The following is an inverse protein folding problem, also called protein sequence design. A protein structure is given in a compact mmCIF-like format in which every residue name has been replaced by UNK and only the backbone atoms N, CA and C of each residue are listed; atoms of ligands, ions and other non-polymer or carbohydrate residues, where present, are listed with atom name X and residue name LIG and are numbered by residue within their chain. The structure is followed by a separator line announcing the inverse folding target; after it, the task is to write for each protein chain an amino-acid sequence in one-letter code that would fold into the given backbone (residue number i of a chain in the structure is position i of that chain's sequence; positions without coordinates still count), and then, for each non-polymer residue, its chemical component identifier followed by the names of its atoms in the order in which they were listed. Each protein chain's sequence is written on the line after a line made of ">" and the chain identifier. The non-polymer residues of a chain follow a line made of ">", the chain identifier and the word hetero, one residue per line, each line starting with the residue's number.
data_IF_434688349884
#
_entry.id   IF_434688349884
#
_cell.length_a   1.000
_cell.length_b   1.000
_cell.length_c   1.000
_cell.angle_alpha   90.00
_cell.angle_beta   90.00
_cell.angle_gamma   90.00
#
_symmetry.space_group_name_H-M   'P 1'
#
loop_
_entity.id
_entity.type
_entity.pdbx_description
1 polymer ?
#
# COMPACT_ATOMS: atom_id res chain seq x y z
N UNK A 1 -1.34 18.41 2.03
CA UNK A 1 -2.79 18.17 2.15
C UNK A 1 -3.32 17.55 3.36
N UNK A 2 -4.06 17.96 4.27
CA UNK A 2 -5.11 17.41 4.99
C UNK A 2 -5.81 16.42 4.94
N UNK A 3 -5.88 15.11 5.56
CA UNK A 3 -6.96 14.26 5.79
C UNK A 3 -8.62 14.57 5.48
N UNK A 4 -8.95 15.41 6.23
CA UNK A 4 -10.20 16.24 6.71
C UNK A 4 -10.78 17.01 5.10
N UNK A 5 -9.94 17.75 4.37
CA UNK A 5 -9.79 18.23 3.23
C UNK A 5 -10.30 17.34 2.22
N UNK A 6 -9.51 16.45 2.11
CA UNK A 6 -9.64 15.19 1.46
C UNK A 6 -10.95 14.24 1.38
N UNK A 7 -11.43 13.72 2.85
CA UNK A 7 -12.84 13.53 3.27
C UNK A 7 -13.91 14.50 2.57
N UNK A 8 -13.69 15.77 2.52
CA UNK A 8 -14.87 16.44 2.16
C UNK A 8 -14.66 16.40 0.78
N UNK A 9 -13.70 16.47 -0.54
CA UNK A 9 -13.71 16.43 -1.62
C UNK A 9 -14.21 14.88 -2.00
N UNK A 10 -13.72 13.98 -1.49
CA UNK A 10 -14.76 12.31 -1.15
C UNK A 10 -16.07 12.52 -1.24
N UNK A 11 -16.74 13.29 -0.21
CA UNK A 11 -18.03 13.18 0.12
C UNK A 11 -18.74 14.04 -0.54
N UNK A 12 -18.45 15.60 -1.69
CA UNK A 12 -19.14 16.12 -2.53
C UNK A 12 -19.14 15.21 -3.67
N UNK A 13 -17.92 14.44 -3.99
CA UNK A 13 -17.93 13.59 -5.05
C UNK A 13 -19.31 13.01 -4.97
N UNK A 14 -19.32 12.04 -3.95
CA UNK A 14 -20.68 10.77 -3.70
C UNK A 14 -21.48 11.60 -3.79
N UNK A 15 -21.92 12.86 -2.92
CA UNK A 15 -23.10 13.58 -3.67
C UNK A 15 -23.36 14.15 -5.12
N UNK A 16 -22.46 14.22 -6.03
CA UNK A 16 -22.26 14.77 -7.40
C UNK A 16 -23.00 13.69 -8.44
N UNK A 17 -22.81 12.27 -7.39
CA UNK A 17 -23.64 11.63 -8.56
C UNK A 17 -24.77 10.54 -7.64
N UNK A 18 -25.37 11.90 -6.65
CA UNK A 18 -26.58 11.16 -6.06
C UNK A 18 -26.33 9.54 -4.97
N UNK A 19 -24.95 9.68 -4.46
CA UNK A 19 -24.95 8.92 -3.40
C UNK A 19 -24.93 9.50 -1.70
N UNK A 20 -26.09 9.26 -1.05
CA UNK A 20 -26.55 9.91 0.18
C UNK A 20 -25.59 9.50 1.02
N UNK A 21 -24.26 9.69 1.64
CA UNK A 21 -23.72 9.18 3.05
C UNK A 21 -23.38 9.91 3.97
N UNK A 22 -23.10 9.90 5.15
CA UNK A 22 -22.71 10.66 6.17
C UNK A 22 -21.53 11.15 5.69
N UNK A 23 -21.18 12.62 6.50
CA UNK A 23 -19.97 12.85 6.27
C UNK A 23 -18.96 12.21 7.03
N UNK A 24 -18.36 11.35 7.15
CA UNK A 24 -17.78 10.49 7.84
C UNK A 24 -16.90 9.62 7.10
N UNK A 25 -15.62 9.75 7.59
CA UNK A 25 -14.33 8.81 6.78
C UNK A 25 -14.83 7.65 6.64
N UNK A 26 -15.14 6.94 7.28
CA UNK A 26 -15.59 5.52 7.63
C UNK A 26 -16.54 5.14 6.60
N UNK A 27 -17.59 5.68 6.58
CA UNK A 27 -18.95 5.30 6.02
C UNK A 27 -18.46 5.72 4.41
N UNK A 28 -17.92 6.70 4.30
CA UNK A 28 -17.41 6.93 3.01
C UNK A 28 -16.41 6.39 2.04
N UNK A 29 -15.60 5.75 2.82
CA UNK A 29 -14.66 4.45 3.03
C UNK A 29 -15.54 3.09 2.28
N UNK A 30 -16.65 2.89 3.43
CA UNK A 30 -17.43 1.86 3.44
C UNK A 30 -18.41 1.81 1.92
N UNK A 31 -18.47 2.52 1.63
CA UNK A 31 -19.19 3.69 0.19
C UNK A 31 -18.52 3.35 -0.74
N UNK A 32 -17.36 3.61 -0.70
CA UNK A 32 -16.26 3.61 -1.99
C UNK A 32 -16.14 2.06 -2.30
N UNK A 33 -16.09 1.13 -1.31
CA UNK A 33 -15.42 -0.20 -1.35
C UNK A 33 -16.34 -0.88 -1.98
N UNK A 34 -17.95 -0.55 -1.81
CA UNK A 34 -18.95 -0.84 -2.58
C UNK A 34 -19.27 -0.88 -4.05
N UNK A 35 -19.36 0.57 -3.98
CA UNK A 35 -19.38 0.96 -5.43
C UNK A 35 -18.81 0.16 -6.40
N UNK A 36 -19.56 -0.17 -7.80
CA UNK A 36 -18.78 -0.47 -9.00
C UNK A 36 -17.26 0.25 -9.32
N UNK A 37 -17.33 -0.35 -10.25
CA UNK A 37 -16.05 0.29 -11.13
C UNK A 37 -16.03 1.43 -12.08
N UNK A 38 -17.04 1.27 -12.71
CA UNK A 38 -17.91 2.05 -13.53
C UNK A 38 -18.39 3.48 -12.64
N UNK A 39 -18.89 3.39 -11.57
CA UNK A 39 -19.41 4.27 -10.98
C UNK A 39 -18.03 5.06 -10.51
N UNK A 40 -16.74 4.37 -10.10
CA UNK A 40 -15.62 5.49 -9.18
C UNK A 40 -14.97 5.70 -10.40
N UNK A 41 -15.79 5.77 -12.06
CA UNK A 41 -14.99 6.49 -12.66
C UNK A 41 -14.95 8.18 -12.83
N UNK A 42 -13.78 8.85 -13.04
CA UNK A 42 -13.89 10.57 -12.66
C UNK A 42 -13.40 10.93 -11.55
N UNK A 43 -13.30 10.03 -10.33
CA UNK A 43 -13.22 10.13 -8.93
C UNK A 43 -12.08 10.96 -8.60
N UNK A 44 -10.48 10.65 -9.56
CA UNK A 44 -9.51 11.19 -8.78
C UNK A 44 -9.36 12.24 -9.94
N UNK A 45 -10.23 12.59 -11.39
CA UNK A 45 -10.34 14.19 -11.91
C UNK A 45 -11.28 14.81 -10.97
N UNK A 46 -12.38 14.45 -10.79
CA UNK A 46 -13.06 15.28 -9.74
C UNK A 46 -12.02 16.12 -8.39
N UNK A 47 -11.60 15.33 -8.05
CA UNK A 47 -10.98 15.11 -6.30
C UNK A 47 -9.95 16.30 -6.60
N UNK A 48 -9.24 15.60 -7.64
CA UNK A 48 -7.93 16.61 -8.34
C UNK A 48 -8.42 18.48 -8.83
N UNK A 49 -9.42 18.45 -9.68
CA UNK A 49 -9.96 19.60 -9.29
C UNK A 49 -10.77 20.49 -8.13
N UNK A 50 -10.96 19.28 -7.11
CA UNK A 50 -11.35 20.31 -6.36
C UNK A 50 -10.58 20.60 -5.21
N UNK A 51 -9.55 20.09 -5.31
CA UNK A 51 -8.39 20.26 -4.13
C UNK A 51 -6.97 20.88 -4.88
N UNK A 52 -6.96 21.40 -6.60
CA UNK A 52 -6.43 21.73 -7.07
C UNK A 52 -4.94 20.95 -7.42
N UNK A 53 -5.00 20.04 -7.82
CA UNK A 53 -3.83 19.18 -7.88
C UNK A 53 -4.14 17.74 -9.15
N UNK A 54 -3.16 17.63 -9.54
CA UNK A 54 -3.14 16.45 -10.46
C UNK A 54 -4.26 15.16 -10.24
N UNK A 55 -4.68 14.50 -11.20
CA UNK A 55 -5.70 13.26 -10.96
C UNK A 55 -4.68 12.34 -9.94
N UNK A 56 -3.28 11.62 -10.97
CA UNK A 56 -1.87 10.64 -10.44
C UNK A 56 -2.15 11.37 -8.79
N UNK A 57 -2.14 12.72 -8.47
CA UNK A 57 -1.38 12.96 -6.68
C UNK A 57 -2.51 12.75 -6.31
N UNK A 58 -4.13 13.32 -6.63
CA UNK A 58 -4.84 12.69 -5.48
C UNK A 58 -5.42 11.00 -5.51
N UNK A 59 -5.08 10.56 -6.86
CA UNK A 59 -4.91 8.67 -6.27
C UNK A 59 -4.30 8.43 -5.34
N UNK A 60 -2.63 8.65 -5.48
CA UNK A 60 -1.98 8.22 -5.10
C UNK A 60 -1.97 8.83 -3.31
N UNK A 61 -2.36 10.13 -3.31
CA UNK A 61 -2.97 10.09 -2.26
C UNK A 61 -3.65 8.99 -0.97
N UNK A 62 -4.87 9.18 -1.75
CA UNK A 62 -5.86 8.04 -1.56
C UNK A 62 -5.29 6.94 -1.04
N UNK A 63 -4.61 6.52 -1.80
CA UNK A 63 -3.90 4.64 -1.69
C UNK A 63 -3.19 5.01 -0.42
N UNK A 64 -2.14 5.32 -0.96
CA UNK A 64 -0.80 5.60 0.29
C UNK A 64 -1.25 6.03 1.81
N UNK A 65 -1.77 7.92 1.79
CA UNK A 65 -2.21 7.90 3.01
C UNK A 65 -3.94 7.99 3.67
N UNK A 66 -4.74 8.48 2.58
CA UNK A 66 -6.35 8.38 3.40
C UNK A 66 -6.73 7.23 3.64
N UNK A 67 -6.51 6.17 2.45
CA UNK A 67 -6.68 4.85 2.78
C UNK A 67 -6.11 4.01 3.90
N UNK A 68 -4.68 4.42 4.55
CA UNK A 68 -3.85 3.55 5.40
C UNK A 68 -4.49 3.83 6.60
N UNK A 69 -5.32 5.14 7.02
CA UNK A 69 -5.68 5.34 8.44
C UNK A 69 -6.47 4.75 8.79
N UNK A 70 -7.19 3.35 7.93
CA UNK A 70 -8.36 2.23 8.39
C UNK A 70 -7.53 1.54 8.34
N UNK A 71 -6.60 0.76 8.50
CA UNK A 71 -5.68 -0.09 8.25
C UNK A 71 -4.73 -0.23 9.21
N UNK A 72 -4.59 -1.42 10.37
CA UNK A 72 -3.51 -1.61 11.00
C UNK A 72 -2.10 -1.31 10.39
N UNK A 73 -1.23 -1.30 11.12
CA UNK A 73 0.52 -1.25 10.51
C UNK A 73 0.81 -2.46 10.40
N UNK A 74 1.35 -3.15 9.41
CA UNK A 74 1.81 -4.39 9.58
C UNK A 74 3.21 -4.20 9.75
N UNK A 75 3.96 -2.99 10.44
CA UNK A 75 5.50 -2.93 10.63
C UNK A 75 5.72 -4.24 11.78
N UNK A 76 5.04 -4.45 12.98
CA UNK A 76 5.01 -4.68 14.14
C UNK A 76 4.60 -6.24 13.65
N UNK A 77 4.32 -6.82 12.44
CA UNK A 77 3.78 -8.06 12.52
C UNK A 77 5.07 -8.87 11.06
N UNK A 78 6.07 -7.65 10.71
CA UNK A 78 6.89 -8.26 10.03
C UNK A 78 7.67 -9.67 10.14
N UNK A 79 8.24 -10.35 11.27
CA UNK A 79 8.93 -10.98 12.17
C UNK A 79 7.44 -11.96 11.70
N UNK A 80 6.76 -12.04 12.69
CA UNK A 80 5.39 -12.89 12.29
C UNK A 80 4.95 -13.64 11.32
N UNK A 81 4.97 -12.56 10.06
CA UNK A 81 4.84 -12.96 8.90
C UNK A 81 5.83 -14.09 7.84
N UNK A 82 7.05 -13.54 8.38
CA UNK A 82 8.34 -14.37 7.45
C UNK A 82 8.44 -15.68 7.94
N UNK A 83 8.22 -15.81 9.41
CA UNK A 83 8.36 -17.21 10.05
C UNK A 83 7.03 -18.08 9.63
N UNK A 84 6.25 -17.48 9.40
CA UNK A 84 5.28 -18.31 8.40
C UNK A 84 5.61 -18.63 7.04
N UNK A 85 6.00 -17.40 6.51
CA UNK A 85 6.56 -17.66 5.22
C UNK A 85 7.36 -19.10 4.78
N UNK A 86 7.98 -18.93 5.81
CA UNK A 86 9.65 -19.86 6.10
C UNK A 86 8.70 -21.33 7.04
N UNK A 87 8.20 -21.34 7.11
CA UNK A 87 7.77 -22.72 8.13
C UNK A 87 6.63 -23.56 7.17
N UNK A 88 6.09 -22.38 6.45
CA UNK A 88 4.94 -23.11 5.60
C UNK A 88 5.18 -22.57 3.58
N UNK A 89 6.61 -23.46 2.77
CA UNK A 89 7.15 -22.93 1.70
C UNK A 89 6.27 -23.01 0.77
N UNK A 90 5.17 -23.99 1.33
CA UNK A 90 4.18 -24.41 -0.30
C UNK A 90 3.01 -24.30 -0.34
N UNK A 91 2.34 -23.10 0.66
CA UNK A 91 1.28 -22.13 0.66
C UNK A 91 1.10 -21.10 -0.15
N UNK A 92 0.40 -21.12 -0.75
CA UNK A 92 0.41 -19.87 -1.49
C UNK A 92 0.08 -18.85 -1.02
N UNK A 93 0.15 -17.48 -1.13
CA UNK A 93 -0.08 -15.94 -0.83
C UNK A 93 -1.25 -16.02 -0.25
N UNK A 94 -2.18 -16.36 -0.74
CA UNK A 94 -3.59 -16.28 -0.55
C UNK A 94 -4.11 -16.95 0.93
N UNK A 95 -3.45 -18.27 1.15
CA UNK A 95 -3.11 -19.28 2.28
C UNK A 95 -2.47 -18.43 3.24
N UNK A 96 -1.40 -18.67 3.57
CA UNK A 96 -0.59 -17.11 4.21
C UNK A 96 -1.18 -15.78 4.51
N UNK A 97 -1.62 -15.12 3.66
CA UNK A 97 -2.45 -13.82 4.05
C UNK A 97 -3.88 -14.59 4.98
N UNK A 98 -4.88 -15.16 4.36
CA UNK A 98 -5.51 -15.79 5.58
C UNK A 98 -6.03 -15.87 6.38
N UNK A 99 -4.54 -17.00 6.45
CA UNK A 99 -3.94 -17.54 7.83
C UNK A 99 -3.20 -16.07 9.20
N UNK A 100 -2.97 -15.57 8.10
CA UNK A 100 -2.56 -14.32 9.39
C UNK A 100 -3.84 -13.19 9.82
N UNK A 101 -4.93 -12.95 8.73
CA UNK A 101 -6.17 -12.34 9.20
C UNK A 101 -6.50 -13.31 9.88
N UNK A 102 -6.57 -14.23 10.18
CA UNK A 102 -7.82 -15.36 11.24
C UNK A 102 -6.84 -15.55 12.69
N UNK A 103 -4.98 -15.44 12.49
CA UNK A 103 -4.63 -15.28 13.54
C UNK A 103 -4.39 -13.70 14.33
N UNK A 104 -5.32 -13.01 14.31
CA UNK A 104 -5.65 -11.65 14.49
C UNK A 104 -6.77 -10.69 14.34
N UNK A 105 -7.66 -11.64 14.23
CA UNK A 105 -9.01 -11.17 14.62
C UNK A 105 -9.50 -10.24 14.95
N UNK A 106 -8.55 -9.09 15.97
CA UNK A 106 -9.08 -7.75 16.09
C UNK A 106 -8.39 -6.51 15.14
N UNK A 107 -7.65 -7.18 14.23
CA UNK A 107 -6.31 -5.99 13.43
C UNK A 107 -7.70 -6.26 11.65
N UNK A 108 -7.15 -5.02 11.46
CA UNK A 108 -7.69 -5.11 10.04
C UNK A 108 -6.96 -4.29 9.67
N UNK A 109 -6.21 -5.65 8.38
CA UNK A 109 -5.43 -5.32 7.64
C UNK A 109 -5.73 -5.08 6.34
N UNK A 110 -4.92 -3.88 5.63
CA UNK A 110 -5.13 -3.86 4.14
C UNK A 110 -4.58 -6.11 3.32
N UNK A 111 -5.40 -6.24 2.88
CA UNK A 111 -4.96 -7.55 2.16
C UNK A 111 -4.51 -7.50 1.14
N UNK A 112 -4.41 -6.49 0.17
CA UNK A 112 -2.88 -6.16 -0.75
C UNK A 112 -1.66 -5.67 -0.08
N UNK A 113 -1.67 -4.94 1.14
CA UNK A 113 -0.59 -4.99 1.63
C UNK A 113 0.33 -6.23 2.42
N UNK A 114 -0.83 -6.97 3.08
CA UNK A 114 -0.44 -8.56 3.33
C UNK A 114 0.27 -9.18 2.22
N UNK A 115 -0.19 -9.36 0.82
CA UNK A 115 -0.09 -9.55 -0.19
C UNK A 115 1.12 -9.32 -0.72
N UNK A 116 1.22 -8.29 -0.34
CA UNK A 116 2.91 -7.42 -1.22
C UNK A 116 3.89 -7.97 0.27
N UNK A 117 3.68 -8.18 0.97
CA UNK A 117 4.53 -8.67 2.37
C UNK A 117 5.22 -9.99 1.98
N UNK A 118 4.05 -10.81 1.89
CA UNK A 118 3.89 -12.20 1.76
C UNK A 118 4.88 -12.61 0.39
N UNK A 119 4.86 -11.85 -0.56
CA UNK A 119 5.12 -11.53 -1.83
C UNK A 119 6.90 -11.73 -1.79
N UNK A 120 7.14 -10.57 -0.64
CA UNK A 120 8.47 -10.30 -1.22
C UNK A 120 9.24 -11.18 0.20
N UNK A 121 9.18 -11.28 0.91
CA UNK A 121 8.98 -12.74 2.00
C UNK A 121 10.00 -13.57 1.18
N UNK A 122 8.99 -14.44 0.55
CA UNK A 122 8.79 -15.74 -0.59
C UNK A 122 10.31 -15.41 -1.39
N UNK A 123 10.22 -14.05 -2.20
CA UNK A 123 11.30 -13.61 -2.94
C UNK A 123 12.61 -13.62 -2.29
N UNK A 124 12.62 -13.16 -0.99
CA UNK A 124 13.87 -13.17 -0.31
C UNK A 124 14.53 -14.65 0.14
N UNK A 125 13.40 -15.59 -0.41
CA UNK A 125 13.82 -17.10 0.92
C UNK A 125 14.11 -17.41 -0.53
N UNK A 126 13.96 -17.84 -2.21
CA UNK A 126 14.28 -17.66 -3.13
C UNK A 126 15.62 -17.08 -3.30
N UNK A 127 16.01 -15.98 -2.98
CA UNK A 127 17.61 -15.48 -3.49
C UNK A 127 18.27 -16.01 -2.55
N UNK A 128 18.14 -15.86 -1.31
CA UNK A 128 18.89 -16.50 -0.62
C UNK A 128 18.97 -18.23 -0.08
N UNK A 129 20.33 -18.66 -1.35
CA UNK A 129 20.92 -19.59 -0.89
C UNK A 129 21.74 -19.44 0.09
N UNK A 130 21.68 -20.29 1.42
CA UNK A 130 22.92 -20.33 2.19
C UNK A 130 23.12 -18.65 3.25
N UNK A 131 22.63 -18.56 3.80
CA UNK A 131 22.59 -18.08 5.13
C UNK A 131 22.21 -18.57 6.34
N UNK A 132 22.83 -20.01 6.43
CA UNK A 132 22.87 -20.83 7.74
C UNK A 132 23.78 -19.15 9.31
N UNK A 133 23.03 -19.26 9.99
CA UNK A 133 23.70 -17.73 10.97
C UNK A 133 23.32 -16.60 10.37
N UNK A 134 22.40 -16.01 10.36
CA UNK A 134 22.17 -14.19 11.01
C UNK A 134 21.29 -14.18 12.50
N UNK A 135 21.81 -14.66 13.43
CA UNK A 135 20.98 -13.97 15.02
C UNK A 135 20.89 -12.67 14.70
N UNK A 136 19.80 -11.32 14.22
CA UNK A 136 20.20 -10.58 14.35
C UNK A 136 19.55 -10.13 15.89
N UNK A 137 20.36 -9.58 16.84
CA UNK A 137 20.26 -8.84 17.39
C UNK A 137 19.19 -7.67 16.74
N UNK A 138 18.27 -7.44 17.69
CA UNK A 138 17.63 -5.97 17.96
C UNK A 138 18.01 -4.59 17.71
N UNK A 139 18.59 -4.02 16.10
CA UNK A 139 19.22 -2.69 16.51
C UNK A 139 17.95 -1.80 16.40
N UNK A 140 17.26 -1.52 17.73
CA UNK A 140 16.41 -0.01 17.33
C UNK A 140 17.05 1.08 16.89
N UNK A 141 16.76 2.07 16.35
CA UNK A 141 16.97 3.03 15.95
C UNK A 141 17.72 3.97 15.31
N UNK A 142 16.89 4.57 13.99
CA UNK A 142 17.36 5.64 13.12
C UNK A 142 17.96 5.19 11.74
N UNK A 143 17.57 5.06 10.67
CA UNK A 143 17.40 5.81 9.95
C UNK A 143 16.33 5.92 8.54
N UNK A 144 15.75 6.91 8.43
CA UNK A 144 15.11 6.44 6.99
C UNK A 144 15.63 6.31 5.92
N UNK A 145 15.59 5.21 5.61
CA UNK A 145 15.92 4.48 4.43
C UNK A 145 14.96 4.13 3.23
N UNK A 146 14.48 4.82 2.91
CA UNK A 146 13.49 4.66 1.35
C UNK A 146 14.23 4.41 0.66
N UNK A 147 14.40 2.81 0.62
CA UNK A 147 15.08 1.98 -0.22
C UNK A 147 14.96 1.80 -1.97
N UNK A 148 15.38 3.03 -2.36
CA UNK A 148 15.52 3.26 -3.59
C UNK A 148 17.41 4.15 -4.10
N UNK A 149 18.20 3.17 -3.29
CA UNK A 149 19.67 2.74 -3.89
C UNK A 149 19.68 2.75 -5.06
N UNK A 150 19.52 3.71 -6.52
CA UNK A 150 19.84 3.47 -7.35
C UNK A 150 21.87 3.23 -7.57
N UNK A 151 21.66 2.65 -8.04
CA UNK A 151 23.74 2.40 -8.11
C UNK A 151 23.91 3.28 -9.56
N UNK A 152 24.04 4.50 -9.72
CA UNK A 152 24.79 5.57 -10.94
C UNK A 152 25.60 4.85 -11.58
N UNK A 153 26.41 3.73 -10.92
CA UNK A 153 27.19 2.98 -11.96
C UNK A 153 26.15 2.33 -12.97
N UNK A 154 25.07 1.81 -13.04
CA UNK A 154 24.04 1.27 -13.53
C UNK A 154 23.23 2.42 -15.09
N UNK A 155 23.67 3.20 -14.16
CA UNK A 155 22.74 4.10 -15.19
C UNK A 155 23.41 4.09 -16.43
N UNK A 156 22.40 3.85 -17.34
CA UNK A 156 23.02 3.93 -19.08
C UNK A 156 22.98 5.48 -19.32
N UNK A 157 24.15 5.65 -20.21
CA UNK A 157 24.91 7.31 -20.32
C UNK A 157 24.20 7.16 -22.11
N UNK A 158 23.06 7.04 -22.20
CA UNK A 158 22.60 7.59 -23.56
C UNK A 158 23.71 8.88 -24.13
N UNK A 159 24.55 8.73 -24.81
CA UNK A 159 25.45 9.66 -25.60
C UNK A 159 24.15 9.98 -26.89
N UNK A 160 24.24 11.43 -26.43
CA UNK A 160 23.16 12.28 -27.75
C UNK A 160 23.91 10.94 -29.30
N UNK A 161 23.34 10.42 -30.21
CA UNK A 161 23.71 11.23 -31.55
C UNK A 161 22.72 12.02 -32.72
N UNK A 162 23.79 12.96 -31.99
CA UNK A 162 23.74 14.29 -32.85
C UNK A 162 24.60 14.20 -33.88
N UNK A 163 24.48 13.90 -35.26
CA UNK A 163 25.05 13.40 -36.44
C UNK A 163 24.45 14.42 -37.58
N UNK A 164 25.28 15.25 -38.28
CA UNK A 164 25.21 16.61 -38.86
C UNK A 164 24.26 15.84 -40.05
#
# INVERSE_FOLDING_TARGET
>A
MNSQSFTDALYKYLLSINVNVDRDAVKIQQQLDSMENRAKRGIWEFIGRELNMNRTVAHNYYHNTWQAQFFDSLKSYRIIIKQMVQNNPNLSNKEIVQKVIHMFPTKNFSRHSLQQVVYIQKQRLRTAPNSDNVSFIDSEVTQSDDGFSVDISECVRFQDAVSM
#
